data_IF_236019925881
#
_entry.id   IF_236019925881
#
_cell.length_a   1.000
_cell.length_b   1.000
_cell.length_c   1.000
_cell.angle_alpha   90.00
_cell.angle_beta   90.00
_cell.angle_gamma   90.00
#
_symmetry.space_group_name_H-M   'P 1'
#
loop_
_entity.id
_entity.type
_entity.pdbx_description
1 polymer ?
#
# COMPACT_ATOMS: atom_id res chain seq x y z
N UNK A 1 -12.75 36.52 17.22
CA UNK A 1 -12.24 35.40 16.51
C UNK A 1 -13.10 34.53 16.16
N UNK A 2 -13.47 34.45 14.70
CA UNK A 2 -14.47 33.46 14.39
C UNK A 2 -14.26 32.54 14.16
N UNK A 3 -14.60 31.34 14.82
CA UNK A 3 -14.54 29.98 14.26
C UNK A 3 -15.01 30.12 13.24
N UNK A 4 -14.09 29.70 12.54
CA UNK A 4 -13.85 29.05 11.08
C UNK A 4 -14.50 27.68 11.24
N UNK A 5 -15.41 27.42 11.55
CA UNK A 5 -15.82 25.88 11.10
C UNK A 5 -15.26 25.36 9.99
N UNK A 6 -15.13 24.42 10.11
CA UNK A 6 -14.21 23.24 8.69
C UNK A 6 -14.95 23.43 7.90
N UNK A 7 -15.24 23.45 6.42
CA UNK A 7 -15.72 23.04 5.32
C UNK A 7 -16.20 22.01 5.23
N UNK A 8 -17.06 20.92 4.63
CA UNK A 8 -17.53 20.08 4.66
C UNK A 8 -16.17 19.14 3.95
N UNK A 9 -16.54 19.43 3.17
CA UNK A 9 -15.16 18.64 2.57
C UNK A 9 -13.59 18.58 3.34
N UNK A 10 -13.00 19.65 4.21
CA UNK A 10 -12.30 19.32 5.18
C UNK A 10 -12.82 18.55 6.35
N UNK A 11 -14.14 18.60 6.87
CA UNK A 11 -14.53 17.65 7.43
C UNK A 11 -14.86 16.25 7.26
N UNK A 12 -15.18 15.85 5.96
CA UNK A 12 -15.05 14.91 5.41
C UNK A 12 -13.59 13.93 5.41
N UNK A 13 -12.72 14.84 4.94
CA UNK A 13 -11.26 14.20 4.95
C UNK A 13 -10.86 14.09 6.05
N UNK A 14 -10.75 15.04 6.69
CA UNK A 14 -10.59 14.69 8.62
C UNK A 14 -10.83 13.54 9.00
N UNK A 15 -12.35 13.13 8.60
CA UNK A 15 -12.78 12.11 9.49
C UNK A 15 -12.15 10.68 8.43
N UNK A 16 -11.79 10.76 7.32
CA UNK A 16 -10.98 9.95 7.16
C UNK A 16 -9.38 9.81 7.28
N UNK A 17 -8.72 10.65 7.09
CA UNK A 17 -7.96 10.56 8.03
C UNK A 17 -7.34 10.26 8.96
N UNK A 18 -8.19 10.25 10.26
CA UNK A 18 -7.89 9.78 11.19
C UNK A 18 -9.13 8.43 11.47
N UNK A 19 -8.95 7.65 10.47
CA UNK A 19 -9.89 6.24 10.59
C UNK A 19 -8.73 5.03 11.14
N UNK A 20 -8.74 4.26 11.71
CA UNK A 20 -7.57 3.52 12.75
C UNK A 20 -7.37 2.50 11.24
N UNK A 21 -6.31 2.35 11.12
CA UNK A 21 -5.49 1.74 9.78
C UNK A 21 -4.61 0.46 10.36
N UNK A 22 -4.45 0.24 11.32
CA UNK A 22 -3.20 -0.66 11.78
C UNK A 22 -4.14 -1.39 12.98
N UNK A 23 -4.02 -2.89 13.47
CA UNK A 23 -4.52 -3.67 13.92
C UNK A 23 -3.08 -4.27 14.49
N UNK A 24 -3.40 -4.40 15.92
CA UNK A 24 -2.28 -4.97 16.76
C UNK A 24 -2.20 -6.69 16.87
N UNK A 25 -3.21 -7.15 15.77
CA UNK A 25 -3.42 -8.82 15.76
C UNK A 25 -2.02 -9.20 14.76
N UNK A 26 -1.55 -10.09 14.98
CA UNK A 26 -0.05 -10.78 14.91
C UNK A 26 -0.28 -11.12 13.28
N UNK A 27 0.36 -11.01 12.18
CA UNK A 27 0.19 -10.80 10.76
C UNK A 27 0.59 -12.32 10.49
N UNK A 28 -0.22 -13.86 11.12
CA UNK A 28 -0.35 -15.10 10.88
C UNK A 28 -1.64 -15.17 10.15
N UNK A 29 -1.43 -16.62 8.93
CA UNK A 29 -1.99 -16.82 8.41
C UNK A 29 -2.86 -15.72 7.33
N UNK A 30 -4.37 -16.29 6.46
CA UNK A 30 -4.93 -14.83 5.97
C UNK A 30 -5.64 -14.59 7.01
N UNK A 31 -5.78 -12.86 6.13
CA UNK A 31 -6.70 -11.64 7.20
C UNK A 31 -8.17 -12.39 5.98
N UNK A 32 -9.34 -11.99 7.27
CA UNK A 32 -10.57 -11.53 6.98
C UNK A 32 -11.04 -11.21 6.03
N UNK A 33 -11.80 -11.14 4.90
CA UNK A 33 -11.88 -10.54 4.00
C UNK A 33 -13.48 -10.45 4.08
N UNK A 34 -13.90 -9.76 4.83
CA UNK A 34 -15.97 -9.10 5.13
C UNK A 34 -16.11 -8.18 4.08
N UNK A 35 -17.04 -7.41 3.80
CA UNK A 35 -17.14 -6.15 2.94
C UNK A 35 -16.44 -4.82 4.02
N UNK A 36 -16.77 -5.51 5.33
CA UNK A 36 -16.24 -4.36 6.85
C UNK A 36 -15.36 -4.47 6.32
N UNK A 37 -14.15 -5.34 6.21
CA UNK A 37 -12.67 -5.69 6.34
C UNK A 37 -12.42 -4.69 5.16
N UNK A 38 -12.98 -5.32 4.22
CA UNK A 38 -12.21 -4.39 2.66
C UNK A 38 -12.60 -3.15 2.60
N UNK A 39 -13.83 -2.43 3.37
CA UNK A 39 -13.73 -0.99 3.42
C UNK A 39 -13.21 -0.19 4.46
N UNK A 40 -12.44 -1.16 5.53
CA UNK A 40 -11.61 -0.42 6.36
C UNK A 40 -10.66 -1.26 6.97
N UNK A 41 -9.18 -1.28 5.78
CA UNK A 41 -8.94 -2.53 6.43
C UNK A 41 -7.53 -1.95 6.80
N UNK A 42 -7.35 -3.10 7.92
CA UNK A 42 -6.44 -2.92 9.11
C UNK A 42 -4.79 -4.02 8.77
N UNK A 43 -3.68 -2.90 8.61
CA UNK A 43 -2.60 -3.92 8.36
C UNK A 43 -1.84 -4.68 9.84
N UNK A 44 -1.81 -5.83 9.98
CA UNK A 44 -1.71 -6.64 10.72
C UNK A 44 -0.22 -6.49 11.56
N UNK A 45 0.30 -6.48 12.52
CA UNK A 45 1.55 -5.72 13.35
C UNK A 45 2.16 -7.28 12.50
N UNK A 46 3.30 -7.08 12.78
CA UNK A 46 4.96 -7.77 12.20
C UNK A 46 4.99 -8.48 13.26
N UNK A 47 5.23 -9.86 13.02
CA UNK A 47 5.89 -11.22 13.42
C UNK A 47 7.60 -11.44 13.64
N UNK A 48 8.20 -10.41 12.78
CA UNK A 48 9.20 -10.72 12.74
C UNK A 48 10.32 -10.17 14.18
N UNK A 49 11.21 -10.81 14.69
CA UNK A 49 11.83 -10.34 15.75
C UNK A 49 12.56 -9.04 15.38
N UNK A 50 12.42 -7.40 16.14
CA UNK A 50 12.62 -6.19 15.48
C UNK A 50 14.68 -6.40 16.08
N UNK A 51 14.78 -7.21 17.36
CA UNK A 51 16.24 -7.11 17.75
C UNK A 51 16.94 -7.97 17.04
N UNK A 52 16.53 -8.64 16.27
CA UNK A 52 17.72 -9.82 15.39
C UNK A 52 17.43 -9.11 14.01
N UNK A 53 16.81 -7.61 13.59
CA UNK A 53 17.30 -7.10 12.66
C UNK A 53 18.43 -6.69 12.24
N UNK A 54 19.71 -7.03 11.17
CA UNK A 54 20.72 -6.66 10.77
C UNK A 54 20.42 -5.52 9.65
N UNK A 55 21.39 -4.06 10.23
CA UNK A 55 21.05 -3.32 9.38
C UNK A 55 21.88 -3.47 8.29
N UNK A 56 21.86 -3.23 6.55
CA UNK A 56 22.96 -3.98 5.99
C UNK A 56 23.23 -2.21 5.04
N UNK A 57 22.10 -2.11 3.81
CA UNK A 57 21.97 -1.27 3.04
C UNK A 57 20.52 0.18 3.35
N UNK A 58 21.47 1.52 3.19
CA UNK A 58 20.58 2.07 2.42
C UNK A 58 20.19 1.84 1.17
N UNK A 59 18.55 1.94 1.41
CA UNK A 59 18.23 2.08 -0.15
C UNK A 59 17.54 3.14 -0.62
N UNK A 60 17.68 4.14 0.40
CA UNK A 60 17.36 5.61 -0.10
C UNK A 60 16.16 5.60 0.11
N UNK A 61 15.43 7.05 0.27
CA UNK A 61 13.92 7.72 0.67
C UNK A 61 12.98 8.42 -0.45
N UNK A 62 12.19 8.28 -0.47
CA UNK A 62 11.76 9.55 -1.06
C UNK A 62 10.57 10.22 -0.61
N UNK A 63 9.75 10.98 -0.93
CA UNK A 63 8.72 11.88 -0.13
C UNK A 63 7.86 11.11 0.95
N UNK A 64 7.67 9.80 1.10
CA UNK A 64 6.96 9.28 2.02
C UNK A 64 7.93 8.76 3.30
N UNK A 65 8.89 8.19 3.22
CA UNK A 65 9.67 8.12 3.80
C UNK A 65 11.10 6.82 3.31
N UNK A 66 12.08 6.25 4.45
CA UNK A 66 12.92 6.01 3.91
C UNK A 66 13.15 4.57 3.87
N UNK A 67 13.97 3.84 3.32
CA UNK A 67 14.33 2.52 2.88
C UNK A 67 15.21 1.78 3.36
N UNK A 68 15.63 0.97 4.36
CA UNK A 68 16.66 0.00 4.62
C UNK A 68 16.62 -1.56 4.02
N UNK A 69 17.48 -2.06 3.25
CA UNK A 69 17.74 -3.31 3.17
C UNK A 69 17.98 -4.15 4.78
N UNK A 70 17.26 -5.00 5.18
CA UNK A 70 17.64 -5.68 6.80
C UNK A 70 18.49 -7.28 6.39
N UNK A 71 19.10 -7.81 7.67
CA UNK A 71 18.71 -9.05 7.69
C UNK A 71 18.35 -10.01 8.49
N UNK A 72 17.46 -10.84 8.65
CA UNK A 72 17.08 -11.58 10.22
C UNK A 72 17.39 -13.12 9.80
N UNK A 73 18.27 -13.35 9.90
CA UNK A 73 18.96 -15.28 9.89
C UNK A 73 19.83 -15.00 8.45
N UNK A 74 19.23 -15.69 7.71
CA UNK A 74 19.75 -15.62 6.08
C UNK A 74 19.23 -15.06 5.14
N UNK A 75 17.86 -14.35 5.61
CA UNK A 75 16.84 -14.04 4.75
C UNK A 75 17.11 -12.71 4.39
N UNK A 76 16.93 -11.53 3.54
CA UNK A 76 16.58 -10.04 3.39
C UNK A 76 15.48 -9.75 3.59
N UNK A 77 14.87 -8.53 3.61
CA UNK A 77 13.68 -7.94 3.72
C UNK A 77 14.30 -6.16 3.71
N UNK A 78 13.09 -5.28 3.51
CA UNK A 78 13.20 -4.02 3.47
C UNK A 78 12.05 -3.14 4.90
N UNK A 79 12.66 -2.38 5.44
CA UNK A 79 12.14 -2.02 6.39
C UNK A 79 11.89 -0.49 5.94
N UNK A 80 10.81 0.42 5.79
CA UNK A 80 10.52 1.46 5.06
C UNK A 80 10.03 2.03 6.39
N UNK A 81 10.73 3.04 6.76
CA UNK A 81 10.06 3.72 7.76
C UNK A 81 9.60 5.37 7.37
N UNK A 82 8.47 6.01 7.89
CA UNK A 82 7.31 6.78 7.22
C UNK A 82 7.98 8.11 8.18
N UNK A 83 8.28 9.20 7.52
CA UNK A 83 8.68 10.88 8.29
C UNK A 83 7.43 10.89 9.17
N UNK A 84 5.98 10.66 8.80
CA UNK A 84 4.75 11.52 9.18
C UNK A 84 4.45 10.17 10.48
N UNK A 85 4.60 11.12 11.51
CA UNK A 85 4.04 9.97 12.51
C UNK A 85 2.40 10.25 13.02
N UNK A 86 1.55 11.45 12.66
CA UNK A 86 0.35 12.19 12.70
C UNK A 86 0.43 12.32 11.61
N UNK A 87 -1.40 12.25 11.30
CA UNK A 87 -1.95 12.69 9.92
C UNK A 87 -1.79 14.40 9.50
N UNK A 88 -1.51 14.32 8.61
CA UNK A 88 -1.01 15.74 7.81
C UNK A 88 -1.88 16.87 8.43
N UNK A 89 -1.49 18.36 8.57
CA UNK A 89 -2.50 19.43 8.69
C UNK A 89 -3.26 20.30 7.55
N UNK A 90 -2.52 19.49 6.59
CA UNK A 90 -2.87 19.87 5.23
C UNK A 90 -3.58 19.07 4.49
N UNK A 91 -4.40 19.36 3.44
CA UNK A 91 -5.18 18.64 2.17
C UNK A 91 -4.38 17.31 1.77
N UNK A 92 -4.18 16.71 2.16
CA UNK A 92 -3.42 15.44 1.13
C UNK A 92 -3.62 14.48 1.79
N UNK A 93 -2.82 12.85 1.60
CA UNK A 93 -2.74 11.56 2.00
C UNK A 93 -2.21 11.29 3.34
N UNK A 94 -2.33 10.69 4.07
CA UNK A 94 -0.98 10.00 5.31
C UNK A 94 -0.73 8.59 4.44
N UNK A 95 1.29 8.85 4.27
CA UNK A 95 1.62 8.32 3.27
C UNK A 95 1.69 6.62 4.40
N UNK A 96 1.52 6.48 5.57
CA UNK A 96 2.18 4.90 6.39
C UNK A 96 0.24 4.36 5.89
N UNK A 97 -0.87 5.41 6.22
CA UNK A 97 -2.13 4.68 5.87
C UNK A 97 -2.39 4.50 4.75
N UNK A 98 -1.97 5.05 3.81
CA UNK A 98 -2.57 4.59 2.74
C UNK A 98 -1.50 3.52 1.94
N UNK A 99 -0.35 3.15 2.44
CA UNK A 99 0.18 1.73 2.66
C UNK A 99 -0.04 1.02 3.40
N UNK A 100 -0.45 0.84 4.08
CA UNK A 100 -1.42 -0.18 5.34
C UNK A 100 -2.38 -0.57 4.33
N UNK A 101 -3.23 0.63 4.15
CA UNK A 101 -4.55 -0.42 3.46
C UNK A 101 -4.53 -0.84 2.45
N UNK A 102 -3.34 -0.62 1.29
CA UNK A 102 -3.48 -1.16 0.07
C UNK A 102 -2.70 -2.27 0.61
N UNK A 103 -1.50 -2.58 1.57
CA UNK A 103 -1.14 -3.89 2.05
C UNK A 103 -2.17 -4.70 2.12
N UNK A 104 -3.12 -4.59 2.85
CA UNK A 104 -4.29 -4.99 4.00
C UNK A 104 -5.00 -5.29 2.79
N UNK A 105 -5.67 -4.56 1.75
CA UNK A 105 -7.00 -5.05 1.01
C UNK A 105 -5.93 -6.23 -0.22
N UNK A 106 -4.68 -5.87 -0.82
CA UNK A 106 -3.74 -6.56 -1.29
C UNK A 106 -4.21 -8.33 -1.14
N UNK A 107 -3.54 -8.21 0.73
CA UNK A 107 -3.65 -9.72 1.08
C UNK A 107 -5.06 -10.59 1.72
N UNK A 108 -6.22 -9.35 1.32
CA UNK A 108 -7.78 -10.07 1.72
C UNK A 108 -7.51 -10.40 0.21
N UNK A 109 -7.40 -9.50 -0.62
CA UNK A 109 -7.80 -10.08 -2.17
C UNK A 109 -7.13 -11.54 -2.25
N UNK A 110 -5.78 -11.59 -1.93
CA UNK A 110 -5.04 -12.70 -2.08
C UNK A 110 -5.63 -14.14 -1.25
N UNK A 111 -5.86 -13.55 0.08
CA UNK A 111 -6.60 -14.76 1.10
C UNK A 111 -8.29 -15.14 -0.11
N UNK A 112 -8.90 -14.70 -0.71
CA UNK A 112 -10.27 -14.57 -1.46
C UNK A 112 -9.89 -15.34 -2.43
N UNK A 113 -8.94 -15.34 -3.77
CA UNK A 113 -8.55 -15.80 -4.58
C UNK A 113 -8.05 -17.09 -4.24
N UNK A 114 -6.51 -17.41 -2.83
CA UNK A 114 -6.89 -18.78 -2.21
C UNK A 114 -8.13 -19.85 -1.99
N UNK A 115 -9.37 -19.10 -1.23
CA UNK A 115 -10.22 -19.27 -0.52
C UNK A 115 -11.34 -19.72 -1.51
N UNK A 116 -11.32 -19.27 -2.19
CA UNK A 116 -12.91 -19.43 -3.18
C UNK A 116 -12.81 -19.89 -4.58
N UNK A 117 -11.27 -19.88 -4.89
CA UNK A 117 -10.87 -19.94 -6.30
C UNK A 117 -11.19 -18.86 -7.53
N UNK A 118 -11.60 -19.14 -8.48
CA UNK A 118 -11.63 -17.81 -9.84
C UNK A 118 -12.93 -17.15 -9.01
N UNK A 119 -12.77 -15.90 -9.03
CA UNK A 119 -13.62 -14.91 -8.79
C UNK A 119 -14.08 -13.64 -10.13
N UNK A 120 -15.38 -13.87 -9.92
CA UNK A 120 -16.01 -13.18 -11.30
C UNK A 120 -15.79 -11.59 -11.20
N UNK A 121 -15.34 -10.55 -11.46
CA UNK A 121 -15.30 -9.26 -11.84
C UNK A 121 -15.77 -8.69 -13.17
N UNK A 122 -15.58 -7.43 -12.61
CA UNK A 122 -16.96 -6.50 -14.53
C UNK A 122 -15.27 -6.51 -14.92
N UNK A 123 -15.51 -6.40 -16.25
CA UNK A 123 -13.92 -6.53 -17.20
C UNK A 123 -13.73 -5.35 -17.58
N UNK A 124 -14.39 -4.36 -17.91
CA UNK A 124 -13.95 -2.51 -17.97
C UNK A 124 -14.49 -1.96 -17.13
N UNK A 125 -13.83 -1.57 -15.68
CA UNK A 125 -14.81 -1.15 -14.52
C UNK A 125 -14.32 0.61 -14.69
N UNK A 126 -15.11 1.61 -15.01
CA UNK A 126 -14.90 2.92 -15.33
C UNK A 126 -15.25 3.79 -14.31
N UNK A 127 -16.46 3.43 -13.23
CA UNK A 127 -16.70 4.18 -12.44
C UNK A 127 -15.90 3.72 -11.12
N UNK A 128 -16.22 4.72 -10.45
CA UNK A 128 -15.98 4.66 -8.87
C UNK A 128 -17.59 3.24 -8.40
N UNK A 129 -18.26 3.21 -8.42
CA UNK A 129 -19.05 2.17 -8.73
C UNK A 129 -18.59 1.22 -8.95
N UNK A 130 -17.96 0.88 -10.41
CA UNK A 130 -17.55 -0.54 -10.58
C UNK A 130 -16.49 -0.56 -10.13
N UNK A 131 -15.56 -0.18 -9.29
CA UNK A 131 -14.31 0.01 -8.85
C UNK A 131 -14.66 -0.59 -7.13
N UNK A 132 -16.10 -0.09 -6.86
CA UNK A 132 -16.36 -0.53 -5.57
C UNK A 132 -17.40 -2.02 -5.70
N UNK A 133 -17.91 -2.54 -6.57
CA UNK A 133 -18.21 -3.47 -6.95
C UNK A 133 -17.48 -4.77 -7.51
N UNK A 134 -16.07 -4.72 -8.91
CA UNK A 134 -15.19 -5.32 -8.46
C UNK A 134 -14.45 -5.54 -6.99
N UNK A 135 -14.06 -4.42 -5.91
CA UNK A 135 -13.67 -4.79 -4.51
C UNK A 135 -14.56 -5.71 -3.63
N UNK A 136 -16.20 -5.68 -3.82
CA UNK A 136 -17.02 -6.19 -3.40
C UNK A 136 -16.81 -7.40 -3.75
N UNK A 137 -16.67 -8.14 -4.67
CA UNK A 137 -16.69 -9.13 -5.53
C UNK A 137 -14.98 -10.48 -5.01
N UNK A 138 -14.74 -9.44 -4.13
CA UNK A 138 -13.27 -10.44 -3.19
C UNK A 138 -14.06 -10.45 -1.66
N UNK A 139 -15.57 -9.92 -1.38
CA UNK A 139 -16.06 -10.38 -0.13
C UNK A 139 -16.67 -11.51 0.39
N UNK A 140 -16.63 -12.35 1.57
CA UNK A 140 -17.37 -13.33 2.01
C UNK A 140 -18.40 -13.28 1.65
N UNK A 141 -19.32 -12.62 1.55
CA UNK A 141 -20.67 -12.08 1.46
C UNK A 141 -20.82 -12.07 -0.13
N UNK A 142 -20.03 -11.48 -1.10
CA UNK A 142 -20.24 -11.72 -2.19
C UNK A 142 -20.05 -13.21 -2.90
N UNK A 143 -18.66 -13.70 -2.26
CA UNK A 143 -18.82 -14.99 -2.54
C UNK A 143 -19.76 -16.28 -1.83
N UNK A 144 -20.33 -15.88 -1.03
CA UNK A 144 -21.22 -17.12 -0.31
C UNK A 144 -22.69 -16.60 -1.07
N UNK A 145 -22.85 -15.78 -1.21
CA UNK A 145 -24.39 -15.40 -2.52
C UNK A 145 -23.86 -15.65 -3.71
N UNK A 146 -22.54 -15.94 -3.78
CA UNK A 146 -22.09 -16.25 -5.75
C UNK A 146 -22.72 -15.22 -6.25
N UNK A 147 -22.61 -13.73 -5.98
CA UNK A 147 -23.15 -12.58 -6.75
C UNK A 147 -21.86 -12.68 -8.09
N UNK A 148 -22.62 -12.47 -9.19
CA UNK A 148 -21.76 -12.27 -10.37
C UNK A 148 -22.13 -10.26 -10.94
N UNK A 149 -20.97 -10.08 -10.88
CA UNK A 149 -21.38 -8.48 -11.55
C UNK A 149 -21.70 -8.69 -12.85
N UNK A 150 -22.59 -7.31 -13.27
CA UNK A 150 -22.59 -7.20 -14.28
C UNK A 150 -21.92 -7.24 -15.47
N UNK A 151 -22.56 -7.84 -16.66
CA UNK A 151 -21.82 -8.39 -17.79
C UNK A 151 -21.16 -6.77 -18.37
N UNK A 152 -19.85 -6.65 -19.33
CA UNK A 152 -19.50 -7.89 -19.06
C UNK A 152 -18.62 -8.14 -18.03
N UNK A 153 -17.72 -9.34 -17.75
CA UNK A 153 -17.56 -9.99 -16.86
C UNK A 153 -16.35 -10.83 -16.71
N UNK A 154 -15.06 -10.48 -16.75
CA UNK A 154 -13.69 -11.64 -16.39
C UNK A 154 -13.69 -12.41 -15.06
N UNK A 155 -12.56 -13.15 -15.40
CA UNK A 155 -12.54 -14.30 -14.45
C UNK A 155 -11.07 -14.03 -13.47
N UNK A 156 -10.68 -13.76 -12.41
CA UNK A 156 -9.47 -13.50 -11.86
C UNK A 156 -9.04 -14.70 -11.48
N UNK A 157 -8.43 -15.65 -11.85
CA UNK A 157 -7.77 -16.90 -11.54
C UNK A 157 -6.60 -16.84 -9.92
N UNK A 158 -6.20 -15.74 -10.21
CA UNK A 158 -5.05 -16.02 -9.48
C UNK A 158 -4.95 -14.28 -9.15
N UNK A 159 -3.64 -13.97 -8.24
CA UNK A 159 -3.06 -12.64 -8.25
C UNK A 159 -1.64 -12.87 -8.68
N UNK A 160 -0.58 -11.69 -9.26
CA UNK A 160 0.32 -11.83 -10.19
C UNK A 160 1.28 -11.44 -8.51
N UNK A 161 2.40 -11.30 -9.43
CA UNK A 161 3.48 -11.33 -7.99
C UNK A 161 3.24 -10.08 -7.41
N UNK A 162 2.63 -10.31 -6.53
CA UNK A 162 3.03 -8.72 -5.55
C UNK A 162 4.37 -8.78 -4.24
N UNK A 163 4.56 -7.35 -4.22
CA UNK A 163 5.44 -7.72 -3.09
C UNK A 163 5.13 -8.30 -1.37
N UNK A 164 5.55 -9.20 -0.84
CA UNK A 164 4.63 -9.82 0.30
C UNK A 164 5.40 -8.54 1.36
N UNK A 165 4.84 -8.57 2.17
CA UNK A 165 4.57 -7.33 3.11
C UNK A 165 4.39 -8.67 4.61
N UNK A 166 5.34 -8.19 4.92
CA UNK A 166 5.43 -8.73 7.36
C UNK A 166 4.40 -8.33 8.08
N UNK A 167 4.28 -6.85 7.55
CA UNK A 167 3.22 -6.11 8.50
C UNK A 167 4.14 -4.93 9.12
N UNK A 168 3.20 -4.15 9.87
CA UNK A 168 3.73 -2.96 10.67
C UNK A 168 4.59 -2.99 11.69
N UNK A 169 5.48 -2.14 12.05
CA UNK A 169 6.03 -2.15 13.64
C UNK A 169 6.42 -0.78 13.83
N UNK A 170 6.82 -0.32 15.19
CA UNK A 170 7.42 0.63 14.99
C UNK A 170 8.86 1.09 14.96
N UNK A 171 9.64 1.77 14.70
CA UNK A 171 11.02 1.97 14.84
C UNK A 171 11.25 3.63 15.47
N UNK A 172 12.15 3.17 17.18
CA UNK A 172 12.59 4.39 17.16
C UNK A 172 13.71 5.47 16.74
N UNK A 173 13.59 6.70 16.45
CA UNK A 173 14.92 7.29 15.86
C UNK A 173 15.88 7.20 16.04
N UNK A 174 15.94 7.14 17.93
CA UNK A 174 17.31 6.95 18.51
C UNK A 174 17.91 5.90 17.89
N UNK A 175 17.68 4.43 17.37
CA UNK A 175 17.93 4.07 16.87
C UNK A 175 18.63 4.32 15.38
N UNK A 176 17.75 4.99 14.56
CA UNK A 176 18.12 5.21 13.88
C UNK A 176 19.50 6.01 13.28
N UNK A 177 19.58 7.31 14.59
CA UNK A 177 20.89 7.81 14.89
C UNK A 177 21.87 7.11 15.06
N UNK A 178 21.74 6.18 15.53
CA UNK A 178 22.67 5.34 16.12
C UNK A 178 23.37 4.29 14.97
N UNK A 179 23.20 4.09 13.96
CA UNK A 179 23.26 3.88 12.76
C UNK A 179 24.75 4.25 12.58
N UNK A 180 25.53 3.08 12.02
CA UNK A 180 26.81 3.40 11.08
C UNK A 180 26.83 4.47 9.86
N UNK A 181 27.77 5.44 10.04
CA UNK A 181 27.23 6.44 8.72
C UNK A 181 27.09 6.24 6.95
N UNK A 182 27.06 5.55 6.86
CA UNK A 182 26.99 4.85 5.81
C UNK A 182 25.08 4.35 5.37
N UNK A 183 24.50 4.32 6.69
CA UNK A 183 23.42 3.62 6.48
C UNK A 183 22.66 4.47 7.70
N UNK A 184 22.94 5.78 8.07
CA UNK A 184 22.32 6.98 8.47
C UNK A 184 21.26 6.87 7.44
N UNK A 185 20.13 7.63 7.67
CA UNK A 185 19.14 8.60 6.76
C UNK A 185 20.10 9.85 6.50
N UNK A 186 19.55 10.27 5.49
CA UNK A 186 20.53 11.36 5.03
C UNK A 186 18.63 12.58 4.67
N UNK A 187 18.75 13.57 5.32
CA UNK A 187 18.25 14.76 5.48
C UNK A 187 17.98 15.35 4.17
N UNK A 188 16.69 15.53 3.12
CA UNK A 188 16.57 16.11 1.86
C UNK A 188 15.42 16.75 1.68
N UNK A 189 15.84 18.05 0.85
CA UNK A 189 14.55 18.62 0.51
C UNK A 189 13.80 18.00 -0.39
N UNK A 190 12.31 17.79 -0.39
CA UNK A 190 11.42 16.95 -1.33
C UNK A 190 10.32 17.93 -1.39
N UNK A 191 9.71 18.47 -2.42
CA UNK A 191 8.52 19.29 -2.81
C UNK A 191 9.03 20.65 -1.89
N UNK A 192 9.94 20.83 -1.25
CA UNK A 192 10.29 21.98 -0.71
C UNK A 192 10.09 21.89 0.96
N UNK A 193 9.71 20.96 1.27
CA UNK A 193 9.74 19.83 2.87
C UNK A 193 10.91 19.33 3.18
N UNK A 194 11.36 19.92 4.14
CA UNK A 194 12.67 18.99 4.64
C UNK A 194 12.10 18.02 5.18
N UNK A 195 12.57 16.93 4.82
CA UNK A 195 12.41 15.37 5.07
C UNK A 195 13.69 14.60 5.82
N UNK A 196 13.48 14.25 7.00
CA UNK A 196 14.34 13.69 7.73
C UNK A 196 13.42 13.03 8.82
N UNK A 197 14.35 12.27 10.07
CA UNK A 197 14.30 11.94 11.11
C UNK A 197 14.65 12.32 12.35
N UNK A 198 13.77 12.55 13.87
CA UNK A 198 13.95 13.04 14.66
C UNK A 198 14.38 12.19 15.71
N UNK A 199 14.00 12.29 17.29
CA UNK A 199 13.97 11.27 17.89
C UNK A 199 12.62 10.69 18.61
N UNK A 200 11.54 10.34 17.80
CA UNK A 200 10.01 9.97 18.50
C UNK A 200 10.44 8.59 17.98
N UNK A 201 9.60 8.14 17.80
CA UNK A 201 8.53 6.50 17.48
C UNK A 201 8.06 6.53 15.89
N UNK A 202 8.52 6.28 14.98
CA UNK A 202 8.02 6.16 13.78
C UNK A 202 7.08 4.75 13.47
N UNK A 203 6.64 4.67 12.87
CA UNK A 203 5.70 3.84 11.70
C UNK A 203 6.93 3.09 10.73
N UNK A 204 6.71 2.20 10.72
CA UNK A 204 7.28 1.53 9.71
C UNK A 204 6.83 0.02 9.00
N UNK A 205 6.92 -0.46 7.95
CA UNK A 205 6.56 -1.53 7.73
C UNK A 205 7.50 -2.45 7.20
N UNK A 206 7.65 -3.71 6.70
CA UNK A 206 8.52 -4.70 6.70
C UNK A 206 7.73 -5.62 5.71
N UNK A 207 8.71 -5.77 4.67
CA UNK A 207 8.69 -6.22 3.19
C UNK A 207 9.32 -7.09 2.66
N UNK A 208 9.00 -8.04 1.89
CA UNK A 208 9.92 -8.75 1.19
C UNK A 208 11.47 -7.29 0.43
N UNK A 209 12.29 -8.11 0.12
CA UNK A 209 13.46 -7.37 -0.38
C UNK A 209 13.21 -8.04 -1.65
N UNK A 210 13.54 -7.22 -2.83
CA UNK A 210 13.48 -7.38 -4.62
C UNK A 210 14.58 -7.18 -4.93
N UNK A 211 15.66 -7.86 -5.57
CA UNK A 211 16.58 -7.26 -5.95
C UNK A 211 16.41 -6.99 -6.89
N UNK A 212 17.47 -6.19 -7.65
CA UNK A 212 17.73 -4.94 -8.93
C UNK A 212 17.39 -5.43 -9.91
N UNK A 213 16.39 -5.38 -10.45
CA UNK A 213 16.15 -6.46 -11.59
C UNK A 213 15.71 -5.67 -12.57
N UNK A 214 16.13 -5.46 -14.28
CA UNK A 214 15.19 -5.24 -15.28
C UNK A 214 13.36 -5.22 -15.28
N UNK A 215 12.61 -4.40 -15.45
CA UNK A 215 11.63 -4.78 -15.08
C UNK A 215 11.07 -5.10 -17.27
N UNK A 216 10.15 -6.50 -17.06
CA UNK A 216 9.09 -6.89 -17.58
C UNK A 216 8.43 -6.12 -17.99
N UNK A 217 8.02 -5.60 -19.17
CA UNK A 217 6.67 -4.60 -19.53
C UNK A 217 5.73 -5.58 -19.49
N UNK A 218 5.63 -6.14 -20.01
CA UNK A 218 4.30 -7.44 -19.73
C UNK A 218 3.68 -7.98 -18.74
N UNK A 219 5.07 -7.78 -17.73
CA UNK A 219 4.69 -8.32 -16.53
C UNK A 219 4.01 -7.42 -15.65
N UNK A 220 4.41 -5.77 -15.54
CA UNK A 220 4.22 -4.81 -15.19
C UNK A 220 2.86 -4.26 -15.90
N UNK A 221 2.75 -4.99 -16.90
CA UNK A 221 0.82 -4.46 -17.32
C UNK A 221 0.23 -5.64 -16.93
N UNK A 222 0.44 -6.77 -16.62
CA UNK A 222 -0.71 -7.70 -15.88
C UNK A 222 -0.57 -7.43 -14.96
N UNK A 223 -0.05 -6.66 -13.62
CA UNK A 223 0.28 -6.62 -12.06
C UNK A 223 -0.66 -4.93 -12.64
N UNK A 224 -0.55 -4.14 -13.27
CA UNK A 224 -1.57 -3.17 -13.41
C UNK A 224 -2.98 -3.46 -14.07
N UNK A 225 -2.93 -4.39 -14.93
CA UNK A 225 -4.33 -4.68 -15.30
C UNK A 225 -5.42 -5.51 -14.07
N UNK A 226 -4.07 -6.00 -13.13
CA UNK A 226 -5.04 -6.75 -12.26
C UNK A 226 -5.29 -5.81 -11.21
N UNK A 227 -4.35 -4.72 -10.40
CA UNK A 227 -5.01 -3.85 -9.66
C UNK A 227 -6.18 -2.76 -10.48
N UNK A 228 -6.30 -2.49 -11.37
CA UNK A 228 -7.29 -2.14 -11.91
C UNK A 228 -8.74 -2.78 -12.07
N UNK A 229 -8.63 -3.89 -12.25
CA UNK A 229 -9.75 -4.87 -12.01
C UNK A 229 -10.16 -5.11 -11.28
N UNK A 230 -9.24 -5.37 -9.83
CA UNK A 230 -9.61 -5.21 -7.90
C UNK A 230 -9.93 -3.62 -7.50
N UNK A 231 -9.88 -2.89 -8.27
CA UNK A 231 -10.99 -1.53 -8.30
C UNK A 231 -9.48 -0.69 -7.24
N UNK A 232 -8.39 -0.87 -7.74
CA UNK A 232 -7.41 0.37 -7.45
C UNK A 232 -7.19 1.09 -8.61
N UNK A 233 -7.05 2.56 -8.16
CA UNK A 233 -6.16 3.20 -9.24
C UNK A 233 -5.21 3.54 -9.07
N UNK A 234 -4.26 4.35 -9.77
CA UNK A 234 -2.97 4.79 -10.12
C UNK A 234 -3.21 6.25 -9.45
N UNK A 235 -2.16 6.85 -8.90
CA UNK A 235 -1.69 8.24 -8.51
C UNK A 235 -1.48 8.96 -9.90
N UNK A 236 -1.54 10.54 -9.73
CA UNK A 236 -1.26 11.30 -10.78
C UNK A 236 0.38 10.55 -11.26
N UNK A 237 1.05 9.84 -11.07
CA UNK A 237 2.78 9.96 -11.16
C UNK A 237 2.87 8.27 -10.93
N UNK A 238 2.48 7.71 -11.47
CA UNK A 238 2.87 6.20 -11.28
C UNK A 238 4.61 6.22 -11.68
N UNK A 239 5.64 5.42 -10.80
CA UNK A 239 7.41 5.70 -10.87
C UNK A 239 7.58 4.89 -11.09
N UNK A 240 8.68 4.75 -12.79
CA UNK A 240 9.16 3.68 -12.91
C UNK A 240 10.63 3.08 -12.08
N UNK A 241 11.03 4.18 -11.19
CA UNK A 241 11.95 3.81 -10.05
C UNK A 241 10.80 3.24 -8.49
N UNK A 242 9.95 2.86 -8.88
CA UNK A 242 8.99 2.37 -7.41
C UNK A 242 8.61 0.94 -8.34
N UNK A 243 9.31 0.02 -9.49
CA UNK A 243 9.19 -0.92 -9.71
C UNK A 243 10.86 -1.71 -9.65
N UNK A 244 10.79 -2.90 -9.45
CA UNK A 244 11.87 -3.39 -9.41
C UNK A 244 11.55 -5.44 -9.68
N UNK A 245 11.79 -5.91 -10.93
CA UNK A 245 11.89 -7.09 -11.21
C UNK A 245 10.45 -7.38 -11.65
N UNK A 246 9.08 -6.84 -12.26
CA UNK A 246 8.02 -6.39 -12.57
C UNK A 246 6.91 -6.06 -11.40
N UNK A 247 7.53 -6.21 -9.81
CA UNK A 247 7.04 -6.38 -8.72
C UNK A 247 6.78 -4.23 -8.51
N UNK A 248 5.60 -3.81 -7.85
CA UNK A 248 5.26 -2.82 -7.39
C UNK A 248 6.01 -2.31 -5.82
N UNK A 249 6.88 -2.04 -5.61
CA UNK A 249 7.60 -1.86 -4.35
C UNK A 249 7.25 -0.66 -3.57
N UNK A 250 6.37 0.21 -3.99
CA UNK A 250 5.97 1.39 -3.17
C UNK A 250 4.17 1.71 -3.41
N UNK A 251 3.31 0.90 -2.62
CA UNK A 251 2.68 1.21 -2.40
C UNK A 251 1.61 2.26 -2.80
N UNK A 252 1.94 3.68 -2.20
CA UNK A 252 1.65 4.74 -2.28
C UNK A 252 1.19 5.68 -4.06
N UNK A 253 1.66 4.45 -5.18
CA UNK A 253 1.50 4.82 -6.11
C UNK A 253 0.14 4.26 -6.60
N UNK A 254 -0.33 3.63 -5.74
CA UNK A 254 -1.86 2.93 -6.18
C UNK A 254 -2.98 3.70 -4.81
N UNK A 255 -4.47 3.53 -5.06
CA UNK A 255 -4.92 3.61 -3.93
C UNK A 255 -6.31 2.78 -4.26
N UNK A 256 -6.57 1.96 -3.26
CA UNK A 256 -8.25 1.00 -3.19
C UNK A 256 -9.05 2.15 -3.35
N UNK A 257 -10.54 1.20 -4.02
CA UNK A 257 -11.55 2.30 -4.15
C UNK A 257 -11.99 2.82 -2.85
N UNK A 258 -11.85 2.34 -1.76
CA UNK A 258 -12.14 2.97 -0.74
C UNK A 258 -11.43 3.82 0.08
N UNK A 259 -9.84 4.46 -0.47
CA UNK A 259 -9.09 4.49 -0.05
C UNK A 259 -9.24 6.83 -0.33
N UNK A 260 -8.29 6.97 0.47
CA UNK A 260 -8.14 8.37 0.30
C UNK A 260 -7.20 9.10 -0.69
N UNK A 261 -8.14 9.72 -1.74
CA UNK A 261 -7.37 10.24 -2.69
C UNK A 261 -7.64 9.50 -4.45
N UNK A 262 -8.51 8.27 -4.17
CA UNK A 262 -8.89 7.67 -5.39
C UNK A 262 -9.92 8.85 -6.73
N UNK A 263 -9.46 8.28 -7.56
CA UNK A 263 -9.69 8.79 -8.23
C UNK A 263 -10.37 8.87 -9.55
N UNK A 264 -11.76 8.68 -10.22
CA UNK A 264 -12.16 8.03 -11.59
C UNK A 264 -11.48 8.65 -12.74
N UNK A 265 -11.09 9.80 -12.75
CA UNK A 265 -10.02 10.16 -13.76
C UNK A 265 -8.70 9.38 -13.89
N UNK A 266 -8.23 8.80 -13.17
CA UNK A 266 -6.96 7.96 -13.13
C UNK A 266 -7.37 6.37 -13.18
N UNK A 267 -8.36 6.07 -13.29
CA UNK A 267 -9.01 4.69 -13.36
C UNK A 267 -9.50 4.33 -14.46
N UNK A 268 -8.33 3.89 -15.11
CA UNK A 268 -7.76 3.32 -16.51
C UNK A 268 -7.23 2.17 -16.35
N UNK A 269 -7.05 1.43 -17.16
CA UNK A 269 -5.75 0.29 -17.38
C UNK A 269 -4.50 1.11 -17.96
N UNK A 270 -3.53 1.35 -17.20
CA UNK A 270 -2.39 1.65 -17.21
C UNK A 270 -1.30 0.86 -18.55
N UNK A 271 -1.00 1.30 -19.24
CA UNK A 271 0.31 0.46 -19.91
C UNK A 271 1.93 0.29 -19.75
N UNK A 272 2.69 -0.24 -19.79
CA UNK A 272 3.81 -0.33 -19.03
C UNK A 272 4.82 0.96 -19.79
N UNK A 273 4.53 1.32 -20.93
CA UNK A 273 4.69 2.62 -21.48
C UNK A 273 4.66 3.69 -20.71
N UNK A 274 3.23 4.00 -20.21
CA UNK A 274 3.23 5.02 -19.25
C UNK A 274 3.52 4.90 -17.62
N UNK A 275 3.36 3.67 -17.11
CA UNK A 275 4.17 3.50 -16.02
C UNK A 275 5.59 3.23 -15.44
N UNK A 276 6.11 3.17 -16.75
CA UNK A 276 7.80 2.63 -16.19
C UNK A 276 8.67 4.52 -17.02
N UNK A 277 7.98 4.88 -18.13
CA UNK A 277 8.41 6.33 -17.99
C UNK A 277 9.17 7.29 -17.26
#
# INVERSE_FOLDING_TARGET
MKDRSLSPRSRKWKAVVNRPFLSDSPMVGPPPHTWRDLRRPHLRRCVLDQDAMAWEQSLGGGSDGYSWKVRIGHEHFVVKVFYDTSPPDWYCYWAIQRECQNAAVLQMIEAALAQSGPIQVCSDPRTHSDALDNLYSFSDESIAASIAPEPPCTSLVGMPRMRKCFGWLKVHGHMLSRLPSALRPQAYDVDRIRRGFGYEEYFAIVYEFIDEEPNDAAVVEDVARFLWLTGFGHTMSPAGRNWKAGVLIDLSDVVYACGLGWNHRLYEPDTAEYILA
#
